data_IF_590403976825
#
_entry.id   IF_590403976825
#
_cell.length_a   1.000
_cell.length_b   1.000
_cell.length_c   1.000
_cell.angle_alpha   90.00
_cell.angle_beta   90.00
_cell.angle_gamma   90.00
#
_symmetry.space_group_name_H-M   'P 1'
#
loop_
_entity.id
_entity.type
_entity.pdbx_description
1 polymer ?
#
# COMPACT_ATOMS: atom_id res chain seq x y z
N UNK A 1 -14.26 21.76 2.36
CA UNK A 1 -13.02 22.36 1.33
C UNK A 1 -12.00 21.57 0.85
N UNK A 2 -12.00 21.20 -0.03
CA UNK A 2 -11.47 19.77 -0.90
C UNK A 2 -9.97 20.66 -0.65
N UNK A 3 -9.27 19.69 -0.20
CA UNK A 3 -7.61 19.86 0.51
C UNK A 3 -6.88 18.80 -0.81
N UNK A 4 -7.11 19.44 -2.24
CA UNK A 4 -6.40 19.52 -3.08
C UNK A 4 -4.94 20.14 -2.95
N UNK A 5 -4.15 19.63 -1.80
CA UNK A 5 -2.70 19.69 -1.50
C UNK A 5 -2.06 18.61 -2.78
N UNK A 6 -1.97 19.61 -4.10
CA UNK A 6 -1.07 19.40 -5.09
C UNK A 6 0.02 18.57 -4.37
N UNK A 7 -0.05 17.53 -4.54
CA UNK A 7 1.14 15.97 -5.15
C UNK A 7 2.37 16.94 -5.61
N UNK A 8 3.49 17.61 -5.39
CA UNK A 8 4.29 17.28 -5.24
C UNK A 8 4.89 16.63 -6.39
N UNK A 9 4.54 15.72 -6.80
CA UNK A 9 5.74 14.77 -7.53
C UNK A 9 6.48 15.23 -8.92
N UNK A 10 7.19 14.91 -9.26
CA UNK A 10 7.94 15.33 -10.47
C UNK A 10 7.43 13.72 -11.37
N UNK A 11 7.47 13.86 -12.46
CA UNK A 11 7.37 12.50 -13.51
C UNK A 11 8.87 11.53 -13.14
N UNK A 12 9.91 11.84 -12.65
CA UNK A 12 10.78 11.31 -12.19
C UNK A 12 10.47 10.63 -10.65
N UNK A 13 9.97 11.24 -9.94
CA UNK A 13 9.60 10.54 -8.49
C UNK A 13 8.33 10.09 -8.02
N UNK A 14 7.80 9.98 -9.10
CA UNK A 14 6.69 9.30 -9.35
C UNK A 14 6.52 7.77 -8.65
N UNK A 15 7.16 7.11 -8.29
CA UNK A 15 7.13 5.79 -8.28
C UNK A 15 7.72 6.12 -6.53
N UNK A 16 8.58 7.21 -6.04
CA UNK A 16 8.62 7.78 -4.69
C UNK A 16 7.90 8.20 -4.01
N UNK A 17 6.87 8.70 -4.49
CA UNK A 17 5.73 9.91 -4.21
C UNK A 17 5.53 8.83 -3.21
N UNK A 18 5.57 8.75 -1.51
CA UNK A 18 4.94 7.98 -0.80
C UNK A 18 3.96 8.62 -0.12
N UNK A 19 4.01 10.03 0.02
CA UNK A 19 2.37 10.64 0.39
C UNK A 19 1.77 11.40 0.18
N UNK A 20 1.49 10.82 -1.93
CA UNK A 20 0.79 11.19 -2.93
C UNK A 20 -0.40 10.02 -3.07
N UNK A 21 0.20 8.88 -3.19
CA UNK A 21 -0.91 7.47 -3.11
C UNK A 21 -1.70 8.20 -2.40
N UNK A 22 -3.47 7.34 -2.25
CA UNK A 22 -4.62 7.32 -1.42
C UNK A 22 -4.22 6.79 -0.89
N UNK A 23 -3.78 5.08 -1.13
CA UNK A 23 -3.42 3.92 -0.14
C UNK A 23 -1.91 3.82 0.61
N UNK A 24 -1.33 3.87 1.37
CA UNK A 24 -0.08 3.02 2.01
C UNK A 24 -0.43 2.20 2.09
N UNK A 25 0.56 1.15 1.52
CA UNK A 25 0.76 -0.35 2.07
C UNK A 25 1.63 -0.54 3.06
N UNK A 26 1.37 -1.48 4.35
CA UNK A 26 2.34 -1.72 4.96
C UNK A 26 2.73 -3.29 4.41
N UNK A 27 3.62 -3.47 4.52
CA UNK A 27 3.81 -5.16 3.72
C UNK A 27 4.83 -5.82 4.99
N UNK A 28 4.01 -6.36 5.54
CA UNK A 28 5.01 -6.99 6.42
C UNK A 28 5.21 -8.87 6.57
N UNK A 29 6.31 -9.12 5.91
CA UNK A 29 7.14 -10.20 5.66
C UNK A 29 6.85 -11.17 6.58
N UNK A 30 6.80 -12.21 5.52
CA UNK A 30 6.51 -13.61 6.64
C UNK A 30 7.89 -14.48 6.97
N UNK A 31 7.92 -14.54 8.35
CA UNK A 31 8.77 -14.88 9.06
C UNK A 31 9.50 -16.18 9.05
N UNK A 32 10.56 -16.46 8.19
CA UNK A 32 10.97 -17.70 8.45
C UNK A 32 12.75 -17.83 9.19
N UNK A 33 12.61 -16.80 9.58
CA UNK A 33 14.13 -16.45 10.32
C UNK A 33 14.25 -15.48 11.30
N UNK A 34 13.76 -15.51 12.39
CA UNK A 34 13.31 -14.77 13.87
C UNK A 34 13.83 -13.65 14.15
N UNK A 35 13.75 -12.67 12.98
CA UNK A 35 13.84 -11.23 13.03
C UNK A 35 13.06 -10.66 12.83
N UNK A 36 11.96 -9.79 13.04
CA UNK A 36 11.27 -8.86 13.19
C UNK A 36 11.51 -8.17 11.26
N UNK A 37 11.42 -8.61 10.15
CA UNK A 37 11.77 -8.18 9.20
C UNK A 37 11.12 -6.38 9.00
N UNK A 38 11.34 -5.35 9.28
CA UNK A 38 11.41 -4.06 9.58
C UNK A 38 10.21 -3.97 8.42
N UNK A 39 9.28 -3.16 8.76
CA UNK A 39 7.71 -3.14 7.89
C UNK A 39 8.03 -2.04 6.60
N UNK A 40 7.63 -2.76 5.67
CA UNK A 40 8.12 -2.12 4.12
C UNK A 40 6.98 -1.57 3.49
N UNK A 41 6.90 -0.33 3.14
CA UNK A 41 5.88 0.96 3.17
C UNK A 41 5.63 0.94 1.10
N UNK A 42 4.55 0.97 0.96
CA UNK A 42 4.70 0.79 -0.80
C UNK A 42 3.48 1.98 -0.59
N UNK A 43 3.81 2.74 -2.12
CA UNK A 43 3.08 3.53 -2.54
C UNK A 43 2.61 3.72 -3.94
N UNK A 44 1.59 3.50 -4.86
CA UNK A 44 0.81 3.08 -5.80
C UNK A 44 0.27 3.82 -6.08
N UNK A 45 1.03 5.24 -6.80
CA UNK A 45 0.36 6.37 -7.72
C UNK A 45 -0.49 6.49 -8.88
N UNK A 46 0.41 5.50 -9.82
CA UNK A 46 -0.03 5.13 -11.01
C UNK A 46 -1.53 4.17 -11.05
N UNK A 47 -1.55 3.19 -9.87
CA UNK A 47 -2.74 2.35 -9.85
C UNK A 47 -4.02 3.57 -9.26
N UNK A 48 -4.02 4.34 -8.55
CA UNK A 48 -4.68 5.46 -8.29
C UNK A 48 -5.74 6.15 -8.85
N UNK A 49 -4.67 6.22 -10.32
CA UNK A 49 -5.48 6.90 -11.53
C UNK A 49 -6.32 5.66 -12.20
N UNK A 50 -5.87 4.55 -11.64
CA UNK A 50 -6.40 3.52 -13.20
C UNK A 50 -7.73 3.13 -12.14
N UNK A 51 -7.32 3.01 -10.58
CA UNK A 51 -8.81 2.06 -9.92
C UNK A 51 -9.44 3.56 -8.87
N UNK A 52 -10.32 3.92 -9.21
CA UNK A 52 -11.55 4.57 -8.48
C UNK A 52 -12.13 4.15 -6.86
N UNK A 53 -11.83 2.78 -7.46
CA UNK A 53 -12.42 2.31 -5.74
C UNK A 53 -10.81 2.34 -5.25
N UNK A 54 -10.94 1.80 -3.65
CA UNK A 54 -10.15 1.67 -2.69
C UNK A 54 -9.73 0.44 -2.61
N UNK A 55 -10.70 -0.80 -2.61
CA UNK A 55 -10.81 -2.00 -2.41
C UNK A 55 -10.10 -2.87 -3.06
N UNK A 56 -11.10 -2.28 -4.86
CA UNK A 56 -10.22 -2.94 -5.78
C UNK A 56 -9.50 -2.73 -6.20
N UNK A 57 -8.64 -1.36 -6.22
CA UNK A 57 -6.97 -0.73 -5.68
C UNK A 57 -6.25 -1.68 -4.58
N UNK A 58 -6.70 -1.67 -3.63
CA UNK A 58 -6.17 -2.27 -2.98
C UNK A 58 -5.71 -3.55 -3.17
N UNK A 59 -6.71 -4.10 -3.51
CA UNK A 59 -6.91 -5.93 -4.04
C UNK A 59 -5.64 -5.87 -5.29
N UNK A 60 -5.56 -5.38 -6.45
CA UNK A 60 -4.61 -5.00 -7.12
C UNK A 60 -3.07 -4.71 -6.90
N UNK A 61 -2.86 -4.00 -5.85
CA UNK A 61 -1.74 -3.13 -5.09
C UNK A 61 -1.30 -4.85 -4.42
N UNK A 62 -2.01 -5.62 -3.48
CA UNK A 62 -1.78 -6.78 -2.87
C UNK A 62 -1.44 -8.03 -4.28
N UNK A 63 -1.92 -7.90 -4.74
CA UNK A 63 -1.11 -9.32 -6.29
C UNK A 63 -0.43 -8.95 -6.70
N UNK A 64 0.38 -7.86 -7.00
CA UNK A 64 1.34 -7.11 -7.53
C UNK A 64 2.60 -7.48 -6.39
N UNK A 65 1.74 -7.11 -4.77
CA UNK A 65 3.19 -6.96 -3.72
C UNK A 65 3.13 -8.68 -3.59
N UNK A 66 2.47 -9.25 -3.91
CA UNK A 66 2.40 -11.33 -3.55
C UNK A 66 3.41 -11.48 -4.46
N UNK A 67 3.25 -10.90 -5.87
CA UNK A 67 4.34 -11.74 -7.06
C UNK A 67 5.33 -10.68 -6.74
N UNK A 68 5.45 -9.75 -6.32
CA UNK A 68 6.82 -9.43 -6.16
C UNK A 68 7.60 -9.82 -5.03
N UNK A 69 7.14 -10.29 -3.90
CA UNK A 69 7.38 -11.21 -2.65
C UNK A 69 7.42 -12.52 -2.64
N UNK A 70 7.47 -13.27 -4.08
CA UNK A 70 6.78 -14.29 -4.16
C UNK A 70 6.01 -14.95 -3.32
N UNK A 71 4.92 -14.32 -2.56
CA UNK A 71 4.22 -14.65 -1.65
C UNK A 71 4.74 -15.25 -0.34
N UNK A 72 5.51 -14.44 -0.28
CA UNK A 72 6.51 -14.32 1.32
C UNK A 72 5.91 -12.88 2.03
N UNK A 73 4.67 -13.28 2.31
CA UNK A 73 4.08 -12.05 3.32
C UNK A 73 3.14 -12.62 4.47
N UNK A 74 3.49 -12.07 5.60
CA UNK A 74 2.56 -12.57 6.94
C UNK A 74 1.71 -11.45 6.68
N UNK A 75 1.31 -10.39 6.62
CA UNK A 75 -0.22 -9.54 6.86
C UNK A 75 0.38 -8.02 5.95
N UNK A 76 -1.09 -7.94 5.30
CA UNK A 76 -0.73 -6.40 4.82
C UNK A 76 -1.73 -5.40 5.25
N UNK A 77 -1.30 -4.27 6.10
CA UNK A 77 -2.10 -3.16 5.91
C UNK A 77 -2.58 -2.04 4.97
N UNK A 78 -3.04 -1.86 4.82
CA UNK A 78 -3.58 -0.56 3.96
C UNK A 78 -4.86 0.19 4.53
N UNK A 79 -3.58 1.51 5.17
CA UNK A 79 -4.24 2.96 5.46
C UNK A 79 -4.54 4.02 4.44
N UNK A 80 -5.50 4.59 4.87
CA UNK A 80 -5.33 6.16 3.88
C UNK A 80 -4.81 6.71 4.26
N UNK A 81 -4.09 7.62 3.14
CA UNK A 81 -2.53 8.08 2.90
C UNK A 81 -2.78 10.12 3.08
N UNK A 82 -4.20 9.88 3.04
CA UNK A 82 -4.63 11.53 2.69
C UNK A 82 -5.94 12.11 4.01
N UNK A 83 -5.87 10.91 4.67
CA UNK A 83 -6.72 11.68 6.01
C UNK A 83 -5.65 11.52 6.72
N UNK A 84 -5.76 12.61 7.50
CA UNK A 84 -4.56 13.42 9.04
C UNK A 84 -4.82 11.82 9.77
N UNK A 85 -3.66 11.49 10.21
CA UNK A 85 -3.64 10.28 11.23
C UNK A 85 -3.66 9.19 10.65
N UNK A 86 -3.58 8.98 9.21
CA UNK A 86 -3.68 7.85 8.48
C UNK A 86 -4.26 6.48 9.02
N UNK A 87 -5.49 6.48 8.89
CA UNK A 87 -6.25 5.15 9.79
C UNK A 87 -6.23 4.32 8.82
N UNK A 88 -6.41 3.00 9.30
CA UNK A 88 -6.09 1.64 9.13
C UNK A 88 -7.54 1.76 8.24
N UNK A 89 -7.45 1.27 6.64
CA UNK A 89 -8.97 0.98 6.13
C UNK A 89 -8.87 -0.50 5.90
N UNK A 90 -8.01 -1.21 5.66
CA UNK A 90 -8.21 -2.94 5.06
C UNK A 90 -6.93 -3.05 6.02
N UNK A 91 -6.99 -4.89 6.20
CA UNK A 91 -6.10 -5.79 6.35
C UNK A 91 -6.05 -7.18 5.51
N UNK A 92 -5.33 -7.62 4.94
CA UNK A 92 -4.70 -9.09 4.47
C UNK A 92 -4.09 -10.15 5.07
N UNK A 93 -4.06 -10.97 5.61
CA UNK A 93 -3.45 -12.00 5.75
C UNK A 93 -3.36 -13.23 5.00
N UNK A 94 -2.12 -13.71 4.81
CA UNK A 94 -1.98 -14.81 4.26
C UNK A 94 -2.97 -16.45 4.38
N UNK A 95 -3.39 -16.32 4.86
CA UNK A 95 -4.25 -17.14 5.65
C UNK A 95 -5.82 -16.97 5.76
N UNK A 96 -6.72 -16.37 5.65
CA UNK A 96 -7.94 -15.56 5.27
C UNK A 96 -8.35 -15.65 4.18
N UNK A 97 -8.96 -16.94 3.90
CA UNK A 97 -10.04 -17.26 2.73
C UNK A 97 -11.19 -16.70 3.40
N UNK A 98 -11.62 -16.20 1.88
CA UNK A 98 -12.49 -15.09 1.43
C UNK A 98 -13.70 -15.81 1.93
#
# INVERSE_FOLDING_TARGET
>A
MSANKLCKCTRKTRNACGNCSRLRMVFLMDFELGNIQNPVYYSFQAEDRKYKDERVLARQMLSRLSKLHRGRYHKIEVFDNQASGKPKLFEFKKNETL
#
